data_IF_533131688383
#
_entry.id   IF_533131688383
#
_cell.length_a   1.000
_cell.length_b   1.000
_cell.length_c   1.000
_cell.angle_alpha   90.00
_cell.angle_beta   90.00
_cell.angle_gamma   90.00
#
_symmetry.space_group_name_H-M   'P 1'
#
loop_
_entity.id
_entity.type
_entity.pdbx_description
1 polymer ?
#
# COMPACT_ATOMS: atom_id res chain seq x y z
N UNK A 1 -15.57 -24.12 -6.42
CA UNK A 1 -15.29 -22.78 -7.57
C UNK A 1 -14.16 -22.05 -7.05
N UNK A 2 -13.22 -22.60 -7.85
CA UNK A 2 -12.30 -21.58 -7.29
C UNK A 2 -12.04 -20.25 -7.78
N UNK A 3 -12.39 -19.09 -6.52
CA UNK A 3 -12.47 -17.81 -7.22
C UNK A 3 -10.92 -17.29 -7.31
N UNK A 4 -10.41 -17.04 -8.92
CA UNK A 4 -9.44 -16.88 -9.08
C UNK A 4 -9.17 -15.68 -8.41
N UNK A 5 -7.75 -14.61 -8.27
CA UNK A 5 -7.39 -13.59 -7.79
C UNK A 5 -8.05 -12.37 -8.73
N UNK A 6 -8.57 -10.92 -8.10
CA UNK A 6 -8.85 -10.60 -9.50
C UNK A 6 -7.03 -9.03 -9.68
N UNK A 7 -6.85 -9.30 -10.75
CA UNK A 7 -5.71 -8.50 -11.10
C UNK A 7 -5.44 -7.14 -11.69
N UNK A 8 -5.21 -6.49 -10.84
CA UNK A 8 -4.85 -5.16 -11.38
C UNK A 8 -2.99 -4.45 -11.50
N UNK A 9 -3.10 -4.19 -12.68
CA UNK A 9 -2.02 -2.97 -12.87
C UNK A 9 -2.00 -1.66 -11.76
N UNK A 10 -1.03 -1.79 -11.16
CA UNK A 10 -1.01 -0.30 -10.30
C UNK A 10 -0.09 0.86 -10.87
N UNK A 11 0.22 2.01 -11.07
CA UNK A 11 1.10 2.78 -11.21
C UNK A 11 0.92 3.96 -10.13
N UNK A 12 2.13 3.77 -8.61
CA UNK A 12 2.01 4.97 -7.76
C UNK A 12 3.38 5.69 -7.29
N UNK A 13 3.39 6.70 -7.27
CA UNK A 13 4.20 7.31 -6.41
C UNK A 13 4.42 7.80 -4.85
N UNK A 14 5.31 7.35 -4.30
CA UNK A 14 5.24 7.47 -2.87
C UNK A 14 6.10 8.82 -1.89
N UNK A 15 5.63 9.40 -1.25
CA UNK A 15 6.06 10.52 -0.39
C UNK A 15 6.25 10.84 0.97
N UNK A 16 7.97 10.69 1.56
CA UNK A 16 7.43 10.91 3.13
C UNK A 16 7.03 12.58 3.21
N UNK A 17 6.26 12.79 4.53
CA UNK A 17 5.78 13.89 4.87
C UNK A 17 6.02 13.94 6.61
N UNK A 18 6.45 15.69 7.00
CA UNK A 18 6.73 15.71 7.95
C UNK A 18 5.25 15.60 8.73
N UNK A 19 4.92 15.16 9.96
CA UNK A 19 3.62 15.93 10.97
C UNK A 19 2.84 16.72 10.78
N UNK A 20 3.48 18.08 10.66
CA UNK A 20 2.32 19.03 10.35
C UNK A 20 2.23 19.26 9.17
N UNK A 21 2.67 18.10 8.22
CA UNK A 21 2.54 18.63 6.33
C UNK A 21 1.33 18.87 6.47
N UNK A 22 0.40 19.63 5.22
CA UNK A 22 -0.83 20.01 4.37
C UNK A 22 -0.79 19.89 3.17
N UNK A 23 -1.93 18.96 2.87
CA UNK A 23 -1.87 18.51 1.54
C UNK A 23 -2.13 19.55 0.65
N UNK A 24 -1.51 19.67 -0.17
CA UNK A 24 -1.90 20.90 -1.26
C UNK A 24 -3.15 20.92 -1.95
N UNK A 25 -3.79 22.22 -2.72
CA UNK A 25 -4.57 21.36 -3.84
C UNK A 25 -4.11 20.88 -4.98
N UNK A 26 -4.27 20.08 -5.40
CA UNK A 26 -3.73 19.13 -6.93
C UNK A 26 -4.79 19.10 -8.04
N UNK A 27 -5.63 20.00 -7.75
CA UNK A 27 -6.26 20.43 -8.99
C UNK A 27 -5.32 21.21 -9.79
N UNK A 28 -5.56 20.73 -11.27
CA UNK A 28 -4.58 21.66 -12.73
C UNK A 28 -3.51 20.68 -12.48
N UNK A 29 -3.29 19.18 -11.87
CA UNK A 29 -2.52 18.54 -12.10
C UNK A 29 -2.64 17.56 -13.50
N UNK A 30 -1.81 17.49 -14.47
CA UNK A 30 -2.08 16.16 -15.52
C UNK A 30 -3.37 16.45 -16.05
N UNK A 31 -4.42 17.80 -16.14
CA UNK A 31 -5.54 17.21 -16.70
C UNK A 31 -6.78 17.49 -15.46
N UNK A 32 -6.45 16.84 -14.35
CA UNK A 32 -7.66 17.19 -13.08
C UNK A 32 -8.10 18.26 -12.80
N UNK A 33 -9.06 18.65 -12.97
CA UNK A 33 -10.10 19.71 -12.58
C UNK A 33 -10.68 20.56 -11.43
N UNK A 34 -10.80 19.36 -10.47
CA UNK A 34 -10.51 19.66 -9.33
C UNK A 34 -10.33 17.87 -8.47
N UNK A 35 -10.68 18.01 -6.93
CA UNK A 35 -10.18 17.63 -6.02
C UNK A 35 -11.31 17.11 -5.32
N UNK A 36 -11.64 15.69 -4.70
CA UNK A 36 -12.84 15.55 -4.23
C UNK A 36 -12.52 15.67 -2.89
N UNK A 37 -13.83 16.22 -1.76
CA UNK A 37 -13.90 16.00 -0.62
C UNK A 37 -13.16 14.89 0.16
N UNK A 38 -12.27 15.04 1.18
CA UNK A 38 -11.84 13.66 1.95
C UNK A 38 -12.58 12.84 2.26
N UNK A 39 -12.22 11.68 2.28
CA UNK A 39 -12.84 10.13 2.68
C UNK A 39 -11.59 10.21 3.77
N UNK A 40 -12.50 9.42 5.00
CA UNK A 40 -11.51 8.95 6.07
C UNK A 40 -11.66 7.79 6.07
N UNK A 41 -10.65 6.86 6.09
CA UNK A 41 -10.96 5.19 6.23
C UNK A 41 -9.40 4.72 7.26
N UNK A 42 -10.10 3.89 8.27
CA UNK A 42 -9.51 3.55 9.14
C UNK A 42 -9.06 1.35 8.52
N UNK A 43 -7.79 1.59 8.70
CA UNK A 43 -6.94 0.26 7.73
C UNK A 43 -6.23 -0.48 8.66
N UNK A 44 -6.44 -1.30 8.90
CA UNK A 44 -5.29 -2.26 9.55
C UNK A 44 -4.98 -3.91 9.01
N UNK A 45 -3.70 -3.79 8.60
CA UNK A 45 -3.38 -5.03 7.53
C UNK A 45 -1.99 -5.46 8.52
N UNK A 46 -2.11 -7.26 7.95
CA UNK A 46 -1.03 -8.20 8.59
C UNK A 46 -0.36 -8.58 7.33
N UNK A 47 1.01 -8.14 7.35
CA UNK A 47 1.77 -8.85 6.43
C UNK A 47 2.24 -10.07 7.04
N UNK A 48 2.53 -10.96 5.78
CA UNK A 48 3.30 -12.50 5.99
C UNK A 48 4.03 -12.24 4.78
N UNK A 49 5.42 -13.26 5.41
CA UNK A 49 6.45 -13.62 4.88
C UNK A 49 6.77 -15.23 5.11
N UNK A 50 7.91 -15.63 4.56
CA UNK A 50 8.49 -16.92 5.02
C UNK A 50 9.74 -15.95 6.31
N UNK A 51 10.24 -17.13 7.21
CA UNK A 51 10.71 -16.43 8.27
C UNK A 51 12.40 -15.97 7.65
N UNK A 52 12.93 -16.12 6.95
CA UNK A 52 14.01 -15.35 6.04
C UNK A 52 13.59 -14.62 5.06
N UNK A 53 12.04 -13.85 4.98
CA UNK A 53 11.95 -12.92 3.90
C UNK A 53 12.13 -12.79 2.74
N UNK A 54 11.78 -13.96 2.08
CA UNK A 54 11.67 -14.32 0.75
C UNK A 54 10.77 -13.43 -0.12
N UNK A 55 9.91 -13.62 0.43
CA UNK A 55 9.24 -12.23 -0.39
C UNK A 55 9.49 -11.21 -0.64
N UNK A 56 9.59 -10.55 0.61
CA UNK A 56 10.29 -9.12 0.91
C UNK A 56 11.43 -8.83 0.26
N UNK A 57 12.71 -9.92 0.23
CA UNK A 57 13.75 -10.08 -0.70
C UNK A 57 13.47 -9.60 -2.08
N UNK A 58 12.13 -10.73 -2.57
CA UNK A 58 12.14 -10.46 -3.90
C UNK A 58 11.00 -9.39 -4.35
N UNK A 59 11.24 -8.15 -3.55
CA UNK A 59 10.18 -7.04 -3.87
C UNK A 59 8.67 -7.46 -3.63
N UNK A 60 8.16 -8.31 -2.96
CA UNK A 60 7.03 -8.68 -3.11
C UNK A 60 6.14 -8.52 -1.54
N UNK A 61 5.14 -8.10 -1.62
CA UNK A 61 4.46 -8.29 -0.39
C UNK A 61 2.53 -9.15 -0.19
N UNK A 62 2.55 -9.84 0.44
CA UNK A 62 1.37 -10.33 0.88
C UNK A 62 0.82 -9.87 2.24
N UNK A 63 -0.44 -9.68 1.96
CA UNK A 63 -1.03 -8.47 3.30
C UNK A 63 -2.25 -9.09 3.37
N UNK A 64 -2.79 -9.25 4.49
CA UNK A 64 -4.51 -9.62 4.71
C UNK A 64 -4.86 -7.95 5.23
N UNK A 65 -5.53 -7.20 4.39
CA UNK A 65 -5.98 -5.77 5.28
C UNK A 65 -7.56 -5.91 5.17
N UNK A 66 -8.27 -5.60 6.55
CA UNK A 66 -9.58 -5.35 6.89
C UNK A 66 -9.53 -3.39 6.50
N UNK A 67 -10.62 -3.00 6.83
CA UNK A 67 -11.26 -1.59 6.58
C UNK A 67 -11.45 -1.30 5.37
N UNK A 68 -11.79 0.12 4.73
CA UNK A 68 -11.40 0.61 3.47
C UNK A 68 -12.80 -0.34 2.74
N UNK A 69 -12.41 0.24 1.19
CA UNK A 69 -13.44 -0.06 -0.03
C UNK A 69 -13.01 -1.24 -0.32
N UNK A 70 -11.57 -1.97 0.06
CA UNK A 70 -11.10 -2.97 -0.62
C UNK A 70 -9.91 -4.09 0.42
N UNK A 71 -11.07 -4.19 1.62
CA UNK A 71 -10.60 -5.51 2.61
C UNK A 71 -10.47 -6.63 1.39
N UNK A 72 -9.43 -6.86 2.04
CA UNK A 72 -9.56 -8.43 1.28
C UNK A 72 -7.63 -9.00 1.11
N UNK A 73 -7.09 -10.20 0.81
CA UNK A 73 -5.60 -10.39 0.60
C UNK A 73 -5.11 -9.64 -0.94
N UNK A 74 -4.25 -8.93 -0.54
CA UNK A 74 -3.25 -8.26 -1.66
C UNK A 74 -1.96 -8.76 -1.77
N UNK A 75 -1.55 -9.11 -2.91
CA UNK A 75 -0.25 -9.69 -3.45
C UNK A 75 0.52 -8.37 -4.14
N UNK A 76 1.17 -7.75 -3.77
CA UNK A 76 2.02 -6.93 -4.92
C UNK A 76 3.36 -7.39 -5.44
N UNK A 77 3.02 -7.69 -6.78
CA UNK A 77 4.54 -8.28 -7.38
C UNK A 77 4.99 -7.02 -7.98
N UNK A 78 6.25 -6.98 -8.75
CA UNK A 78 7.03 -6.01 -8.94
C UNK A 78 7.22 -6.22 -10.94
N UNK A 79 6.74 -5.36 -11.37
CA UNK A 79 6.65 -4.99 -12.82
C UNK A 79 7.81 -4.55 -13.20
N UNK A 80 7.96 -3.23 -12.40
CA UNK A 80 9.26 -2.58 -13.06
C UNK A 80 8.82 -0.99 -12.64
N UNK A 81 9.82 -0.01 -11.99
CA UNK A 81 9.57 1.68 -11.96
C UNK A 81 8.71 1.53 -11.21
N UNK A 82 8.13 2.37 -11.03
CA UNK A 82 6.75 2.97 -9.98
C UNK A 82 5.39 2.16 -10.52
N UNK A 83 5.43 0.56 -11.23
CA UNK A 83 4.35 0.11 -11.50
C UNK A 83 4.60 -1.49 -10.39
N UNK A 84 3.51 -1.68 -10.02
CA UNK A 84 3.09 -3.26 -9.60
C UNK A 84 2.17 -3.91 -10.59
N UNK A 85 2.07 -5.21 -10.48
CA UNK A 85 1.10 -6.16 -10.63
C UNK A 85 0.37 -6.13 -9.06
N UNK A 86 -0.73 -6.07 -8.62
CA UNK A 86 -1.28 -6.27 -7.80
C UNK A 86 -2.48 -7.33 -8.16
N UNK A 87 -2.67 -8.74 -7.19
CA UNK A 87 -3.58 -9.84 -7.15
C UNK A 87 -4.35 -9.63 -6.07
N UNK A 88 -5.59 -9.52 -6.09
CA UNK A 88 -6.46 -9.40 -4.41
C UNK A 88 -7.61 -10.49 -4.46
N UNK A 89 -7.94 -10.96 -3.53
CA UNK A 89 -8.74 -11.70 -3.00
C UNK A 89 -9.60 -11.59 -1.91
N UNK A 90 -10.55 -11.97 -1.58
CA UNK A 90 -11.54 -11.67 -0.83
C UNK A 90 -11.16 -11.87 0.40
N UNK A 91 -11.73 -11.28 1.17
CA UNK A 91 -11.19 -11.40 3.34
C UNK A 91 -11.24 -12.51 3.59
N UNK A 92 -12.41 -13.63 2.93
CA UNK A 92 -12.74 -14.94 2.93
C UNK A 92 -12.89 -14.76 5.17
N UNK A 93 -13.06 -16.07 5.92
CA UNK A 93 -13.23 -15.66 7.39
C UNK A 93 -12.16 -15.10 8.30
N UNK A 94 -12.35 -15.15 9.23
CA UNK A 94 -10.51 -14.51 10.01
C UNK A 94 -10.04 -15.86 10.12
N UNK A 95 -8.92 -15.35 10.08
CA UNK A 95 -7.98 -16.23 10.97
C UNK A 95 -6.71 -15.43 10.61
N UNK A 96 -5.30 -15.98 10.86
CA UNK A 96 -3.83 -16.31 10.83
C UNK A 96 -3.21 -16.57 10.06
N UNK A 97 -4.18 -17.71 8.99
CA UNK A 97 -3.03 -18.62 8.63
C UNK A 97 -3.75 -18.22 6.75
N UNK A 98 -2.55 -17.98 5.81
CA UNK A 98 -2.69 -17.45 4.60
C UNK A 98 -3.40 -18.83 4.03
N UNK A 99 -4.74 -18.72 3.22
CA UNK A 99 -5.23 -19.72 2.81
C UNK A 99 -4.39 -20.42 1.25
N UNK A 100 -4.46 -21.94 1.04
CA UNK A 100 -4.08 -22.54 0.53
C UNK A 100 -3.51 -21.91 -1.26
N UNK A 101 -5.23 -21.16 -1.22
CA UNK A 101 -4.86 -21.02 -2.82
C UNK A 101 -3.89 -19.43 -3.10
N UNK A 102 -3.81 -18.66 -1.93
CA UNK A 102 -2.97 -17.24 -2.28
C UNK A 102 -1.44 -17.26 -1.83
N UNK A 103 -1.44 -19.07 -0.79
CA UNK A 103 0.12 -18.97 -0.29
C UNK A 103 0.58 -19.91 -1.76
N UNK A 104 -0.03 -20.60 -2.51
CA UNK A 104 -0.16 -20.99 -3.99
C UNK A 104 0.35 -19.92 -5.04
N UNK A 105 0.16 -18.97 -5.28
CA UNK A 105 0.83 -17.58 -6.18
C UNK A 105 1.88 -17.27 -5.72
N UNK A 106 2.39 -17.05 -4.65
CA UNK A 106 3.44 -16.79 -4.18
C UNK A 106 5.06 -17.99 -4.24
N UNK A 107 3.98 -19.41 -4.08
CA UNK A 107 5.11 -20.41 -3.93
C UNK A 107 6.55 -20.55 -4.63
N UNK A 108 6.41 -20.34 -5.75
CA UNK A 108 7.42 -19.84 -6.51
C UNK A 108 8.65 -18.70 -5.66
N UNK A 109 8.49 -18.28 -4.92
CA UNK A 109 9.38 -17.20 -3.90
C UNK A 109 9.43 -17.81 -3.16
N UNK A 110 8.55 -18.57 -1.99
CA UNK A 110 8.43 -18.39 -0.96
C UNK A 110 9.44 -20.48 -0.73
N UNK A 111 8.91 -20.95 -1.85
CA UNK A 111 9.93 -22.05 -2.04
C UNK A 111 8.79 -23.23 -1.52
N UNK A 112 7.57 -22.66 -1.38
CA UNK A 112 6.98 -23.60 -0.53
C UNK A 112 6.99 -23.78 1.60
N UNK A 113 7.82 -22.71 1.72
CA UNK A 113 8.11 -22.62 2.89
C UNK A 113 6.84 -21.57 3.74
N UNK A 114 6.50 -21.97 5.24
CA UNK A 114 5.15 -21.66 6.15
C UNK A 114 5.77 -20.25 5.63
N UNK A 115 4.12 -19.47 5.70
CA UNK A 115 3.96 -17.88 5.91
C UNK A 115 3.88 -17.56 7.10
N UNK A 116 4.23 -16.63 7.45
CA UNK A 116 4.25 -16.14 8.48
C UNK A 116 3.56 -14.60 9.39
N UNK A 117 2.75 -13.95 10.10
CA UNK A 117 3.16 -12.86 9.88
C UNK A 117 4.03 -12.34 10.95
N UNK A 118 4.59 -11.34 9.74
CA UNK A 118 5.70 -10.70 10.23
C UNK A 118 6.09 -9.14 10.09
N UNK A 119 4.48 -8.25 9.79
CA UNK A 119 4.45 -7.11 10.35
C UNK A 119 2.78 -7.10 10.82
N UNK A 120 2.49 -5.58 11.50
CA UNK A 120 1.04 -5.32 11.21
C UNK A 120 1.26 -3.95 10.91
N UNK A 121 0.27 -3.22 10.37
CA UNK A 121 0.25 -1.76 10.19
C UNK A 121 -1.24 -0.84 10.89
N UNK A 122 -0.99 -0.46 10.98
CA UNK A 122 -2.47 0.82 11.34
C UNK A 122 -2.33 1.51 10.53
N UNK A 123 -3.42 2.00 9.88
CA UNK A 123 -3.71 3.45 8.86
C UNK A 123 -4.50 3.69 8.97
N UNK A 124 -4.64 5.41 9.61
CA UNK A 124 -5.84 6.40 9.47
C UNK A 124 -5.12 6.96 7.71
N UNK A 125 -5.77 6.36 7.13
CA UNK A 125 -5.89 7.23 6.01
C UNK A 125 -7.07 7.71 4.64
N UNK A 126 -6.40 9.08 4.64
CA UNK A 126 -7.59 10.49 4.20
C UNK A 126 -7.34 10.32 2.63
N UNK A 127 -8.47 9.54 1.85
CA UNK A 127 -8.67 9.61 0.08
C UNK A 127 -8.68 10.96 -0.03
N UNK A 128 -8.32 11.31 -1.27
CA UNK A 128 -8.70 12.42 -2.21
C UNK A 128 -8.69 12.19 -3.72
N UNK A 129 -10.06 12.33 -4.24
CA UNK A 129 -9.86 11.84 -5.65
C UNK A 129 -9.37 13.11 -6.65
N UNK A 130 -8.61 13.08 -7.59
CA UNK A 130 -7.98 13.98 -8.65
C UNK A 130 -9.26 13.44 -9.90
N UNK A 131 -10.24 13.89 -10.29
CA UNK A 131 -11.19 14.40 -11.36
C UNK A 131 -11.13 15.05 -12.37
N UNK A 132 -11.28 14.49 -13.30
CA UNK A 132 -11.53 15.23 -14.79
C UNK A 132 -12.63 15.93 -14.72
N UNK A 133 -12.53 16.66 -16.35
CA UNK A 133 -13.32 17.35 -16.94
C UNK A 133 -15.47 16.75 -16.99
N UNK A 134 -14.94 15.36 -17.02
CA UNK A 134 -16.33 14.51 -17.44
C UNK A 134 -16.39 13.65 -15.31
N UNK A 135 -15.73 14.24 -14.48
CA UNK A 135 -15.96 13.58 -13.63
C UNK A 135 -15.39 12.39 -13.20
N UNK A 136 -14.78 11.92 -14.27
CA UNK A 136 -14.14 10.83 -13.44
C UNK A 136 -12.71 10.73 -12.73
N UNK A 137 -12.06 9.51 -12.13
CA UNK A 137 -11.30 9.27 -11.48
C UNK A 137 -9.75 9.39 -12.43
N UNK A 138 -8.74 10.31 -12.35
CA UNK A 138 -7.88 10.04 -12.56
C UNK A 138 -6.56 9.38 -11.96
N UNK A 139 -6.62 9.96 -10.64
CA UNK A 139 -5.55 9.56 -9.80
C UNK A 139 -6.67 9.46 -8.13
N UNK A 140 -6.00 8.80 -7.41
CA UNK A 140 -6.53 8.47 -6.03
C UNK A 140 -4.75 9.09 -5.11
N UNK A 141 -5.47 10.25 -4.16
CA UNK A 141 -4.43 10.90 -3.08
C UNK A 141 -4.66 9.95 -1.92
N UNK A 142 -3.67 9.61 -1.43
CA UNK A 142 -3.69 8.83 0.15
C UNK A 142 -2.92 9.22 0.85
N UNK A 143 -3.34 10.05 1.99
CA UNK A 143 -2.65 10.73 3.03
C UNK A 143 -2.47 10.20 4.47
N UNK A 144 -1.60 8.66 4.70
CA UNK A 144 -1.61 8.28 5.34
C UNK A 144 -0.78 8.29 6.40
N UNK A 145 -1.34 7.91 8.02
CA UNK A 145 -0.72 8.12 8.91
C UNK A 145 -0.20 6.91 9.55
N UNK A 146 0.70 6.16 9.61
CA UNK A 146 0.68 4.30 9.57
C UNK A 146 1.65 4.90 11.55
N UNK A 147 1.02 3.59 12.04
CA UNK A 147 1.31 3.24 13.19
C UNK A 147 1.67 1.66 12.61
N UNK A 148 3.61 1.37 12.36
CA UNK A 148 4.07 -0.07 12.47
C UNK A 148 4.39 -0.91 13.70
N UNK A 149 4.44 -2.46 13.46
CA UNK A 149 4.63 -3.21 14.88
C UNK A 149 4.89 -4.64 14.18
N UNK A 150 5.79 -4.99 15.15
CA UNK A 150 6.35 -6.72 14.23
C UNK A 150 5.94 -7.87 15.63
N UNK A 151 6.04 -9.16 15.36
CA UNK A 151 6.60 -9.94 16.41
C UNK A 151 7.09 -9.91 17.27
N UNK A 152 7.08 -9.92 18.50
CA UNK A 152 7.96 -10.06 19.97
C UNK A 152 8.72 -10.99 19.51
N UNK A 153 10.04 -11.30 19.49
CA UNK A 153 10.68 -12.65 19.22
C UNK A 153 10.51 -13.59 20.63
N UNK A 154 10.54 -12.87 21.40
CA UNK A 154 10.13 -13.47 23.26
C UNK A 154 8.80 -14.35 23.16
N UNK A 155 8.11 -13.70 22.34
CA UNK A 155 6.63 -13.98 22.46
C UNK A 155 5.64 -13.82 21.07
N UNK A 156 5.68 -14.22 19.45
CA UNK A 156 5.55 -13.77 18.25
C UNK A 156 3.69 -13.36 18.55
N UNK A 157 3.03 -13.92 20.10
CA UNK A 157 1.45 -13.59 19.68
C UNK A 157 1.59 -11.99 20.44
N UNK A 158 2.45 -11.25 20.62
CA UNK A 158 2.63 -10.60 21.28
C UNK A 158 3.48 -9.20 20.00
N UNK A 159 2.79 -8.21 20.06
CA UNK A 159 3.43 -7.24 18.84
C UNK A 159 3.87 -5.80 19.68
N UNK A 160 5.12 -5.71 18.83
CA UNK A 160 6.27 -4.50 19.49
C UNK A 160 5.88 -3.29 18.78
N UNK A 161 5.53 -2.19 18.80
CA UNK A 161 5.33 -0.95 18.08
C UNK A 161 7.10 -1.10 17.49
N UNK A 162 7.30 -0.37 16.19
CA UNK A 162 8.29 -0.38 15.44
C UNK A 162 8.79 1.00 15.13
N UNK A 163 7.56 1.56 14.40
CA UNK A 163 7.56 2.96 13.79
C UNK A 163 6.12 3.48 13.65
N UNK A 164 6.24 4.84 13.50
CA UNK A 164 5.22 5.80 13.28
C UNK A 164 5.46 6.60 12.03
N UNK A 165 4.92 6.55 11.22
CA UNK A 165 5.18 8.11 9.99
C UNK A 165 3.73 8.51 9.17
N UNK A 166 4.00 9.73 8.61
CA UNK A 166 2.74 9.71 7.64
C UNK A 166 3.69 10.03 6.46
N UNK A 167 2.81 9.62 5.33
CA UNK A 167 3.29 9.54 3.85
C UNK A 167 2.16 9.71 3.06
N UNK A 168 2.36 10.20 1.72
CA UNK A 168 1.21 10.45 0.89
C UNK A 168 1.58 9.49 -0.42
N UNK A 169 1.04 9.04 -0.81
CA UNK A 169 0.43 7.87 -1.69
C UNK A 169 0.28 8.99 -3.45
N UNK A 170 0.23 8.79 -4.50
CA UNK A 170 -0.26 9.42 -5.48
C UNK A 170 -0.59 8.16 -6.44
N UNK A 171 -1.51 7.34 -6.62
CA UNK A 171 -1.75 6.28 -7.40
C UNK A 171 -2.89 6.92 -8.99
N UNK A 172 -2.22 6.08 -9.84
CA UNK A 172 -3.12 6.64 -10.75
C UNK A 172 -4.08 5.31 -11.12
N UNK A 173 -5.53 6.18 -11.78
CA UNK A 173 -6.60 4.91 -12.33
C UNK A 173 -7.00 5.62 -13.74
N UNK A 174 -7.50 6.44 -14.09
CA UNK A 174 -7.66 6.76 -15.20
C UNK A 174 -6.63 7.44 -16.23
N UNK A 175 -6.31 8.08 -14.98
CA UNK A 175 -4.26 9.98 -15.54
C UNK A 175 -3.57 9.21 -16.26
N UNK A 176 -3.14 9.72 -17.20
CA UNK A 176 -1.63 9.88 -17.38
C UNK A 176 -0.45 9.63 -16.61
N UNK A 177 0.76 9.15 -16.82
CA UNK A 177 2.09 9.50 -16.24
C UNK A 177 2.30 10.77 -15.96
N UNK A 178 2.00 11.91 -16.81
CA UNK A 178 1.98 13.12 -16.79
C UNK A 178 1.56 13.78 -15.89
N UNK A 179 0.51 13.09 -14.89
CA UNK A 179 -0.80 13.64 -13.91
C UNK A 179 0.51 13.41 -12.52
N UNK A 180 1.08 12.02 -12.84
CA UNK A 180 2.40 11.79 -11.26
C UNK A 180 3.37 12.64 -11.54
N UNK A 181 3.81 13.45 -12.53
CA UNK A 181 4.95 14.22 -12.38
C UNK A 181 4.20 15.75 -11.90
N UNK A 182 3.10 16.49 -12.22
CA UNK A 182 2.91 17.25 -11.86
C UNK A 182 2.55 17.04 -10.57
N UNK A 183 1.52 16.20 -9.86
CA UNK A 183 1.24 15.82 -8.87
C UNK A 183 2.58 15.85 -7.76
N UNK A 184 3.83 15.13 -8.59
CA UNK A 184 4.84 14.95 -7.78
C UNK A 184 5.67 16.65 -7.23
N UNK A 185 5.46 17.34 -8.54
CA UNK A 185 5.74 19.02 -8.76
C UNK A 185 5.25 19.89 -7.23
N UNK A 186 3.81 19.57 -7.35
CA UNK A 186 2.84 20.17 -6.37
C UNK A 186 3.14 19.67 -4.89
N UNK A 187 3.45 18.12 -4.17
CA UNK A 187 3.76 17.52 -3.09
C UNK A 187 5.43 18.24 -2.72
N UNK A 188 6.20 18.27 -3.94
CA UNK A 188 7.35 18.98 -3.38
C UNK A 188 7.87 20.35 -2.83
N UNK A 189 6.62 20.91 -3.92
CA UNK A 189 6.81 22.36 -3.56
C UNK A 189 6.00 22.91 -2.26
N UNK A 190 5.12 21.52 -1.40
CA UNK A 190 4.54 21.49 -0.22
C UNK A 190 5.46 21.21 1.34
N UNK A 191 6.87 20.55 0.09
CA UNK A 191 7.39 19.73 1.38
C UNK A 191 7.72 18.42 1.49
N UNK A 192 6.98 17.70 0.79
CA UNK A 192 7.21 16.47 0.29
C UNK A 192 8.34 16.05 0.09
N UNK A 193 8.58 14.46 0.09
CA UNK A 193 10.17 13.75 -0.71
C UNK A 193 10.03 12.79 -0.77
N UNK A 194 10.64 12.48 -2.22
CA UNK A 194 10.16 10.89 -2.64
C UNK A 194 10.54 9.89 -1.18
N UNK A 195 9.95 8.89 -1.17
CA UNK A 195 9.96 8.23 -0.29
C UNK A 195 11.07 7.18 -0.45
N UNK A 196 11.75 7.11 0.58
CA UNK A 196 13.44 6.01 0.67
C UNK A 196 13.32 4.50 0.97
N UNK A 197 11.95 4.58 1.21
CA UNK A 197 10.98 2.82 1.43
C UNK A 197 10.22 2.24 0.17
N UNK A 198 10.85 0.96 -0.84
CA UNK A 198 10.11 0.77 -1.28
C UNK A 198 8.20 0.27 -0.80
N UNK A 199 8.72 -0.17 0.59
CA UNK A 199 7.11 -0.57 0.92
C UNK A 199 6.68 0.01 2.13
N UNK A 200 6.11 0.34 2.40
CA UNK A 200 5.28 0.00 4.21
C UNK A 200 6.04 -0.87 5.19
N UNK A 201 5.89 -2.44 4.28
CA UNK A 201 6.39 -3.66 5.04
C UNK A 201 8.26 -3.06 5.08
N UNK A 202 8.53 -2.32 4.06
CA UNK A 202 10.10 -2.60 3.67
C UNK A 202 10.29 -1.83 5.29
N UNK A 203 9.85 -0.41 5.25
CA UNK A 203 10.20 0.57 6.41
C UNK A 203 10.00 0.05 7.42
N UNK A 204 9.12 -0.70 7.44
CA UNK A 204 8.94 -1.40 9.64
C UNK A 204 9.36 -2.94 9.35
N UNK A 205 10.29 -3.22 8.68
CA UNK A 205 11.28 -4.26 8.99
C UNK A 205 12.62 -3.79 8.58
N UNK A 206 12.74 -2.46 8.10
CA UNK A 206 14.36 -1.95 8.20
C UNK A 206 14.62 -2.35 7.23
N UNK A 207 13.74 -3.22 5.75
CA UNK A 207 14.50 -3.37 4.61
C UNK A 207 15.02 -2.35 3.47
N UNK A 208 14.63 -1.67 3.51
CA UNK A 208 14.15 -0.45 2.18
C UNK A 208 15.25 0.33 2.45
#
# INVERSE_FOLDING_TARGET
>A
MTTGGQEQIETERKYDVDAGFVLPDLAGSGGAVSMSPPDVQQLAATYYDTDDLRLIGAHITLRRRTGGDDAGWHIKLPVGGDTRREVHFPLGPPGRTVPGEIAAEVARWSGGAPLRPVARLETRRTVRRLLGKAGEVLAEVADDQVAGSRPDPADPERWRPQDAWREVEVELKGGTPDLLDAAAAGLAAAGARPSRSASKLARVLGTG
#
